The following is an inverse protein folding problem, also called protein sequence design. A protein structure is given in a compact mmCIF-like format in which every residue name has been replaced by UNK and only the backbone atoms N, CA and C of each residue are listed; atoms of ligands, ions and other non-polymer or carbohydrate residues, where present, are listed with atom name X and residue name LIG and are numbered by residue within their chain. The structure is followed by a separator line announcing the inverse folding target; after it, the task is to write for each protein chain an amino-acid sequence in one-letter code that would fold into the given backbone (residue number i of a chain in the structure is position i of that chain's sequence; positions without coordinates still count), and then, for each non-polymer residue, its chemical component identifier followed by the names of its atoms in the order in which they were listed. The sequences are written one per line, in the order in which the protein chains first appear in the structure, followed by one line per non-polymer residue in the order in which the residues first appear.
data_IF_993157902584
#
_entry.id   IF_993157902584
#
_cell.length_a   1.000
_cell.length_b   1.000
_cell.length_c   1.000
_cell.angle_alpha   90.00
_cell.angle_beta   90.00
_cell.angle_gamma   90.00
#
_symmetry.space_group_name_H-M   'P 1'
#
loop_
_entity.id
_entity.type
_entity.pdbx_description
1 polymer ?
#
# COMPACT_ATOMS: atom_id res chain seq x y z
N UNK A 1 9.51 -40.97 -22.52
CA UNK A 1 9.98 -40.40 -23.87
C UNK A 1 9.21 -38.57 -23.93
N UNK A 2 9.69 -37.63 -23.08
CA UNK A 2 9.84 -36.31 -22.73
C UNK A 2 11.19 -35.63 -22.68
N UNK A 3 12.63 -36.53 -22.22
CA UNK A 3 13.62 -35.98 -22.44
C UNK A 3 14.10 -35.32 -23.07
N UNK A 4 13.92 -36.01 -24.56
CA UNK A 4 14.95 -35.33 -26.27
C UNK A 4 14.36 -34.43 -26.50
N UNK A 5 13.33 -33.99 -26.20
CA UNK A 5 12.76 -32.56 -26.75
C UNK A 5 13.26 -31.65 -26.61
N UNK A 6 14.15 -31.17 -25.56
CA UNK A 6 14.23 -30.01 -24.73
C UNK A 6 16.11 -30.09 -25.09
N UNK A 7 16.91 -31.18 -25.46
CA UNK A 7 18.42 -30.90 -25.67
C UNK A 7 18.11 -30.45 -27.41
N UNK A 8 17.28 -30.87 -28.60
CA UNK A 8 17.76 -30.86 -29.37
C UNK A 8 17.36 -28.94 -29.53
N UNK A 9 16.47 -28.11 -29.16
CA UNK A 9 15.83 -26.93 -28.78
C UNK A 9 17.08 -25.53 -29.36
N UNK A 10 18.41 -26.68 -28.02
CA UNK A 10 19.52 -25.22 -27.60
C UNK A 10 20.57 -25.66 -28.68
N UNK A 11 20.49 -26.95 -28.94
CA UNK A 11 21.42 -27.24 -30.30
C UNK A 11 21.18 -26.39 -31.38
N UNK A 12 19.94 -25.74 -31.85
CA UNK A 12 19.52 -24.99 -33.44
C UNK A 12 19.93 -23.42 -33.35
N UNK A 13 20.58 -23.05 -31.82
CA UNK A 13 20.99 -21.49 -31.84
C UNK A 13 22.18 -21.53 -31.82
N UNK A 14 22.92 -22.26 -32.51
CA UNK A 14 24.56 -21.98 -32.47
C UNK A 14 25.38 -21.85 -34.05
N UNK A 15 24.38 -21.94 -34.77
CA UNK A 15 24.84 -21.90 -36.26
C UNK A 15 24.06 -20.95 -37.02
N UNK A 16 23.89 -20.04 -36.54
CA UNK A 16 23.91 -18.52 -36.96
C UNK A 16 25.12 -17.69 -36.90
N UNK A 17 26.43 -18.19 -37.55
CA UNK A 17 27.55 -17.12 -37.61
C UNK A 17 27.43 -15.99 -38.28
N UNK A 18 27.36 -14.98 -38.39
CA UNK A 18 28.32 -13.83 -39.34
C UNK A 18 27.89 -13.29 -40.21
N UNK A 19 26.53 -12.26 -40.51
CA UNK A 19 26.38 -11.56 -41.76
C UNK A 19 26.91 -9.95 -41.20
N UNK A 20 27.68 -9.27 -40.94
CA UNK A 20 28.28 -8.27 -41.11
C UNK A 20 27.33 -7.40 -42.03
N UNK A 21 26.52 -6.85 -41.83
CA UNK A 21 26.19 -5.47 -42.83
C UNK A 21 26.52 -4.35 -41.74
N UNK A 22 27.12 -3.36 -43.03
CA UNK A 22 27.57 -2.28 -42.74
C UNK A 22 25.82 -1.66 -42.82
N UNK A 23 25.39 -1.49 -41.79
CA UNK A 23 24.07 -0.43 -41.98
C UNK A 23 24.55 1.15 -41.29
N UNK A 24 23.80 2.19 -42.16
CA UNK A 24 24.15 3.80 -42.06
C UNK A 24 23.83 3.85 -40.77
N UNK A 25 24.70 4.39 -40.03
CA UNK A 25 23.85 4.94 -38.29
C UNK A 25 23.37 5.90 -38.86
N UNK A 26 21.54 5.78 -38.67
CA UNK A 26 20.35 7.05 -38.84
C UNK A 26 20.56 7.08 -37.13
N UNK A 27 20.98 8.26 -36.92
CA UNK A 27 20.91 8.99 -35.72
C UNK A 27 18.96 9.32 -35.43
N UNK A 28 19.21 8.46 -34.28
CA UNK A 28 17.77 8.41 -33.97
C UNK A 28 17.19 9.47 -33.25
N UNK A 29 16.56 10.17 -34.22
CA UNK A 29 16.23 11.40 -33.72
C UNK A 29 15.19 11.10 -32.23
N UNK A 30 15.02 11.86 -31.06
CA UNK A 30 14.00 11.51 -29.90
C UNK A 30 13.53 10.76 -30.20
N UNK A 31 13.31 9.13 -29.49
CA UNK A 31 12.18 8.57 -30.15
C UNK A 31 10.79 9.13 -29.27
N UNK A 32 10.07 8.97 -30.18
CA UNK A 32 8.66 9.64 -28.95
C UNK A 32 8.50 8.72 -28.22
N UNK A 33 8.28 8.44 -26.87
CA UNK A 33 7.75 7.58 -26.30
C UNK A 33 6.20 7.02 -26.82
N UNK A 34 6.47 5.84 -27.47
CA UNK A 34 5.52 4.90 -28.27
C UNK A 34 4.70 4.49 -26.70
N UNK A 35 3.74 5.31 -26.72
CA UNK A 35 2.94 5.31 -25.77
C UNK A 35 3.26 3.58 -25.04
N UNK A 36 3.30 4.27 -23.47
CA UNK A 36 3.20 2.75 -22.38
C UNK A 36 2.18 2.57 -22.62
N UNK A 37 1.79 1.14 -23.13
CA UNK A 37 0.44 0.21 -22.62
C UNK A 37 -0.26 0.49 -22.38
N UNK A 38 -1.92 0.60 -22.22
CA UNK A 38 -3.30 1.24 -21.04
C UNK A 38 -2.71 1.38 -19.55
N UNK A 39 -2.50 2.14 -19.08
CA UNK A 39 -1.95 2.53 -18.00
C UNK A 39 -3.16 1.45 -16.93
N UNK A 40 -2.58 0.26 -16.28
CA UNK A 40 -2.93 -0.27 -15.13
C UNK A 40 -3.07 0.30 -13.71
N UNK A 41 -3.66 1.61 -13.74
CA UNK A 41 -3.85 1.84 -12.27
C UNK A 41 -4.85 1.35 -11.72
N UNK A 42 -4.75 1.08 -10.48
CA UNK A 42 -5.71 0.04 -9.77
C UNK A 42 -5.88 1.45 -8.33
N UNK A 43 -6.66 1.67 -8.47
CA UNK A 43 -7.47 2.09 -7.22
C UNK A 43 -8.18 1.64 -5.76
N UNK A 44 -7.54 2.27 -5.23
CA UNK A 44 -7.73 1.93 -3.56
C UNK A 44 -8.58 3.24 -3.01
N UNK A 45 -9.58 2.92 -1.99
CA UNK A 45 -10.02 3.74 -0.94
C UNK A 45 -9.62 3.87 0.51
N UNK A 46 -8.82 4.96 1.03
CA UNK A 46 -9.06 5.00 2.64
C UNK A 46 -9.94 5.47 2.98
N UNK A 47 -10.04 4.56 3.69
CA UNK A 47 -11.38 4.91 4.93
C UNK A 47 -11.39 5.81 5.45
N UNK A 48 -10.93 6.81 5.87
CA UNK A 48 -10.67 8.03 6.01
C UNK A 48 -12.35 8.98 5.54
N UNK A 49 -12.31 8.26 4.02
CA UNK A 49 -12.94 9.42 3.68
C UNK A 49 -14.62 9.00 4.02
N UNK A 50 -14.79 8.07 4.75
CA UNK A 50 -15.94 7.36 5.25
C UNK A 50 -16.09 8.19 7.11
N UNK A 51 -15.05 9.25 7.16
CA UNK A 51 -14.80 9.88 8.82
C UNK A 51 -15.82 10.17 9.72
N UNK A 52 -16.71 10.70 8.77
CA UNK A 52 -17.99 11.27 9.46
C UNK A 52 -18.98 9.85 10.37
N UNK A 53 -19.19 9.16 8.90
CA UNK A 53 -20.10 8.16 9.53
C UNK A 53 -19.76 7.08 10.56
N UNK A 54 -18.65 6.74 10.25
CA UNK A 54 -17.80 6.01 10.87
C UNK A 54 -17.60 6.40 12.19
N UNK A 55 -16.83 7.94 12.66
CA UNK A 55 -17.05 8.99 13.85
C UNK A 55 -18.72 8.54 15.11
N UNK A 56 -19.76 8.40 13.72
CA UNK A 56 -20.85 8.17 14.65
C UNK A 56 -21.49 6.86 14.65
N UNK A 57 -20.92 5.97 14.53
CA UNK A 57 -21.49 4.60 14.07
C UNK A 57 -22.98 4.34 13.31
N UNK A 58 -22.60 5.06 12.06
CA UNK A 58 -24.11 5.34 11.38
C UNK A 58 -23.63 4.44 10.05
N UNK A 59 -22.22 3.72 10.18
CA UNK A 59 -21.68 3.08 9.17
C UNK A 59 -20.62 1.83 9.96
N UNK A 60 -20.18 0.52 9.71
CA UNK A 60 -19.48 0.02 10.03
C UNK A 60 -18.18 -0.03 8.64
N UNK A 61 -16.94 -0.55 9.60
CA UNK A 61 -16.00 -1.00 8.74
C UNK A 61 -16.03 -2.04 7.21
N UNK A 62 -17.23 -3.03 7.69
CA UNK A 62 -17.25 -3.93 6.66
C UNK A 62 -19.20 -3.40 5.97
N UNK A 63 -19.47 -2.45 6.13
CA UNK A 63 -20.10 -1.77 4.94
C UNK A 63 -19.38 -0.98 4.22
N UNK A 64 -18.12 -0.31 4.88
CA UNK A 64 -17.62 0.48 4.08
C UNK A 64 -16.64 -0.54 2.75
N UNK A 65 -16.36 -1.55 3.69
CA UNK A 65 -15.60 -2.49 2.43
C UNK A 65 -16.55 -2.67 1.33
N UNK A 66 -17.63 -3.24 1.75
CA UNK A 66 -18.68 -3.28 0.93
C UNK A 66 -18.92 -2.55 -0.15
N UNK A 67 -18.93 -1.12 0.13
CA UNK A 67 -19.43 -0.57 -0.47
C UNK A 67 -18.46 0.11 -1.60
N UNK A 68 -17.17 -0.29 -1.03
CA UNK A 68 -15.83 -0.29 -1.57
C UNK A 68 -15.70 -1.28 -3.01
N UNK A 69 -15.95 -2.39 -2.44
CA UNK A 69 -16.58 -3.35 -3.30
C UNK A 69 -17.35 -3.16 -4.87
N UNK A 70 -18.80 -2.79 -4.09
CA UNK A 70 -19.81 -2.69 -5.01
C UNK A 70 -19.23 -1.88 -5.89
N UNK A 71 -18.48 -0.45 -6.18
CA UNK A 71 -18.23 0.39 -6.57
C UNK A 71 -17.43 -0.01 -7.76
N UNK A 72 -16.06 -1.39 -7.63
CA UNK A 72 -15.17 -1.62 -7.86
C UNK A 72 -13.77 -1.04 -7.91
N UNK A 73 -14.07 -0.92 -6.85
CA UNK A 73 -12.55 -0.40 -5.65
C UNK A 73 -11.73 -1.46 -6.06
N UNK A 74 -10.59 -1.79 -6.28
CA UNK A 74 -9.53 -3.13 -5.98
C UNK A 74 -9.28 -3.51 -4.76
N UNK A 75 -8.75 -1.86 -4.19
CA UNK A 75 -8.40 -2.13 -2.69
C UNK A 75 -9.05 -1.39 -1.47
N UNK A 76 -8.67 -1.29 -0.16
CA UNK A 76 -8.95 -0.56 1.14
C UNK A 76 -7.59 -0.38 1.95
N UNK A 77 -7.45 1.01 2.34
CA UNK A 77 -6.61 1.39 3.27
C UNK A 77 -7.77 1.17 4.62
N UNK A 78 -7.42 0.37 5.54
CA UNK A 78 -8.11 0.09 6.89
C UNK A 78 -7.14 0.72 7.62
N UNK A 79 -7.51 1.76 8.17
CA UNK A 79 -7.16 2.96 9.07
C UNK A 79 -6.83 2.59 10.42
N UNK A 80 -6.12 2.51 11.07
CA UNK A 80 -5.69 1.87 12.76
C UNK A 80 -7.13 2.77 13.18
N UNK A 81 -6.95 4.12 13.62
CA UNK A 81 -8.13 4.70 14.43
C UNK A 81 -9.33 4.46 14.03
N UNK A 82 -9.96 3.48 13.75
CA UNK A 82 -11.13 3.08 13.18
C UNK A 82 -11.46 1.43 14.36
N UNK A 83 -10.41 1.50 14.16
CA UNK A 83 -9.85 0.07 15.25
C UNK A 83 -10.64 -0.49 16.19
N UNK A 84 -11.05 -1.42 17.03
CA UNK A 84 -11.30 -1.45 18.42
C UNK A 84 -10.45 -0.89 19.41
N UNK A 85 -10.06 -0.73 20.64
CA UNK A 85 -9.35 -0.02 21.37
C UNK A 85 -7.70 0.76 21.27
N UNK A 86 -8.15 1.67 19.69
CA UNK A 86 -6.85 2.52 18.94
C UNK A 86 -6.91 3.18 20.27
N UNK A 87 -5.86 3.50 20.08
CA UNK A 87 -4.18 3.63 19.63
C UNK A 87 -3.62 1.90 20.04
N UNK A 88 -4.16 1.28 21.48
CA UNK A 88 -3.77 0.12 21.37
C UNK A 88 -3.99 -1.14 20.50
N UNK A 89 -2.80 -1.74 20.12
CA UNK A 89 -3.03 -2.93 18.66
C UNK A 89 -4.05 -3.80 18.95
N UNK A 90 -5.26 -4.18 18.27
CA UNK A 90 -6.84 -5.13 18.22
C UNK A 90 -5.64 -6.58 18.53
N UNK A 91 -6.49 -7.37 19.10
CA UNK A 91 -6.56 -8.97 19.17
C UNK A 91 -5.62 -9.28 17.54
N UNK A 92 -5.56 -10.40 17.47
CA UNK A 92 -5.07 -11.14 16.17
C UNK A 92 -5.80 -11.47 15.54
N UNK A 93 -7.03 -12.30 16.32
CA UNK A 93 -7.89 -12.40 15.25
C UNK A 93 -8.78 -11.52 14.62
N UNK A 94 -9.32 -10.56 15.18
CA UNK A 94 -9.72 -8.68 14.66
C UNK A 94 -8.80 -8.77 13.46
N UNK A 95 -7.79 -8.57 13.46
CA UNK A 95 -6.77 -8.24 12.52
C UNK A 95 -6.75 -8.72 11.04
N UNK A 96 -7.15 -10.61 11.62
CA UNK A 96 -7.10 -11.56 10.25
C UNK A 96 -8.77 -11.62 9.82
N UNK A 97 -9.22 -11.28 10.60
CA UNK A 97 -10.64 -11.41 10.25
C UNK A 97 -11.29 -10.21 9.37
N UNK A 98 -10.70 -9.11 9.39
CA UNK A 98 -10.60 -8.00 8.61
C UNK A 98 -9.54 -8.42 7.68
N UNK A 99 -8.71 -8.74 7.42
CA UNK A 99 -8.17 -9.45 6.04
C UNK A 99 -8.85 -10.12 5.54
N UNK A 100 -9.53 -11.09 5.95
CA UNK A 100 -10.51 -11.63 5.05
C UNK A 100 -11.22 -11.68 4.56
N UNK A 101 -12.78 -10.41 5.39
CA UNK A 101 -13.44 -10.24 4.45
C UNK A 101 -13.15 -9.15 3.62
N UNK A 102 -12.40 -8.64 3.54
CA UNK A 102 -11.37 -7.63 2.30
C UNK A 102 -11.29 -9.01 1.43
N UNK A 103 -10.55 -9.57 1.66
CA UNK A 103 -10.33 -10.71 0.14
C UNK A 103 -11.62 -11.64 -0.39
N UNK A 104 -12.54 -11.95 0.69
CA UNK A 104 -13.96 -12.33 0.46
C UNK A 104 -14.74 -11.11 -0.58
N UNK A 105 -14.80 -9.92 -0.39
CA UNK A 105 -15.05 -8.97 -1.37
C UNK A 105 -14.46 -8.71 -2.23
N UNK A 106 -13.23 -9.54 -3.21
CA UNK A 106 -12.98 -9.49 -3.93
C UNK A 106 -11.81 -7.97 -3.69
N UNK A 107 -11.65 -7.47 -2.65
CA UNK A 107 -10.64 -6.29 -2.39
C UNK A 107 -9.66 -6.97 -1.86
N UNK A 108 -8.26 -6.28 -2.40
CA UNK A 108 -6.79 -5.91 -1.49
C UNK A 108 -6.82 -5.16 -0.09
N UNK A 109 -5.57 -5.16 0.40
CA UNK A 109 -5.30 -4.46 1.30
C UNK A 109 -4.17 -3.37 0.83
N UNK A 110 -4.39 -1.96 0.71
CA UNK A 110 -3.72 -1.51 0.43
C UNK A 110 -2.67 -0.99 1.23
N UNK A 111 -2.72 -1.09 2.38
CA UNK A 111 -1.91 -0.18 3.77
C UNK A 111 -3.04 -0.03 4.50
N UNK A 112 -1.93 0.59 5.64
CA UNK A 112 -2.94 1.50 6.69
C UNK A 112 -2.44 2.12 7.38
N UNK A 113 -2.93 2.66 8.72
CA UNK A 113 -2.37 4.24 8.99
C UNK A 113 -2.82 4.44 10.61
N UNK A 114 -1.57 5.04 11.13
CA UNK A 114 -1.93 5.56 12.21
C UNK A 114 -1.77 6.66 12.65
N UNK A 115 -2.44 8.14 13.69
CA UNK A 115 -1.64 9.31 13.84
C UNK A 115 -0.97 9.82 14.78
N UNK A 116 0.04 10.12 14.50
CA UNK A 116 1.37 10.63 15.16
C UNK A 116 1.53 11.93 15.08
N UNK A 117 2.00 12.33 15.71
CA UNK A 117 2.56 13.58 15.58
C UNK A 117 4.26 13.92 15.70
N UNK A 118 5.14 13.92 15.00
CA UNK A 118 6.63 13.95 15.49
C UNK A 118 7.02 15.49 15.47
N UNK A 119 6.25 16.65 15.24
CA UNK A 119 6.54 17.62 15.29
C UNK A 119 5.83 18.34 16.94
N UNK A 120 5.98 17.20 17.88
CA UNK A 120 5.10 17.40 19.16
C UNK A 120 6.52 18.02 19.90
N UNK A 121 6.24 19.37 20.91
CA UNK A 121 7.21 20.18 21.34
C UNK A 121 7.88 19.09 22.87
N UNK A 122 6.86 18.36 22.77
CA UNK A 122 7.22 16.90 24.19
C UNK A 122 8.07 15.79 23.62
N UNK A 123 9.28 15.26 24.00
CA UNK A 123 9.99 14.48 23.58
C UNK A 123 9.69 12.89 24.07
N UNK A 124 8.71 12.90 25.24
CA UNK A 124 8.07 12.04 25.69
C UNK A 124 6.51 11.25 24.17
N UNK A 125 6.44 12.34 23.88
CA UNK A 125 5.01 12.52 23.20
C UNK A 125 5.60 11.84 21.72
N UNK A 126 6.58 12.23 21.36
CA UNK A 126 7.36 11.96 20.15
C UNK A 126 7.93 10.57 20.19
N UNK A 127 8.06 10.43 21.38
CA UNK A 127 8.84 9.05 21.67
C UNK A 127 7.73 7.61 21.95
N UNK A 128 6.73 7.92 22.11
CA UNK A 128 5.23 7.68 22.66
C UNK A 128 4.80 6.96 20.95
N UNK A 129 4.83 7.89 20.15
CA UNK A 129 4.13 8.19 18.65
C UNK A 129 5.67 6.79 17.99
N UNK A 130 6.84 6.91 18.30
CA UNK A 130 7.74 6.03 17.42
C UNK A 130 7.05 4.62 17.98
N UNK A 131 6.90 4.55 19.42
CA UNK A 131 6.48 3.48 20.11
C UNK A 131 4.74 2.56 19.35
N UNK A 132 4.32 3.69 19.09
CA UNK A 132 2.74 3.58 18.46
C UNK A 132 3.20 2.68 16.96
N UNK A 133 4.00 3.45 16.35
CA UNK A 133 4.61 3.28 14.76
C UNK A 133 5.32 1.60 14.99
N UNK A 134 5.98 1.25 16.06
CA UNK A 134 6.64 -0.19 16.17
C UNK A 134 5.39 -1.12 16.24
N UNK A 135 4.47 -0.60 16.81
CA UNK A 135 3.30 -1.68 16.87
C UNK A 135 2.22 -1.83 15.93
N UNK A 136 1.98 -1.09 15.44
CA UNK A 136 0.90 -0.90 14.03
C UNK A 136 1.92 -1.80 13.07
N UNK A 137 3.41 -1.46 12.60
CA UNK A 137 3.81 -2.59 12.01
C UNK A 137 3.94 -3.79 11.66
N UNK A 138 3.71 -4.43 13.11
CA UNK A 138 3.07 -5.63 13.09
C UNK A 138 1.92 -6.14 13.13
N UNK A 139 0.82 -5.12 13.26
CA UNK A 139 -0.37 -5.13 13.18
C UNK A 139 -0.90 -4.62 11.06
N UNK A 140 0.27 -4.57 10.47
CA UNK A 140 0.32 -3.95 9.30
C UNK A 140 0.74 -5.35 8.56
N UNK A 141 1.59 -6.08 8.55
CA UNK A 141 2.06 -7.23 8.59
C UNK A 141 1.25 -8.01 8.63
N UNK A 142 0.50 -8.20 9.89
CA UNK A 142 -0.25 -9.85 9.79
C UNK A 142 -1.85 -9.22 9.44
N UNK A 143 -1.97 -7.93 8.92
CA UNK A 143 -2.82 -7.01 7.86
C UNK A 143 -2.48 -7.79 6.44
N UNK A 144 -1.69 -8.03 6.16
CA UNK A 144 -1.10 -7.79 4.77
C UNK A 144 -0.75 -6.50 4.07
N UNK A 145 -0.76 -5.34 4.86
CA UNK A 145 -0.63 -4.06 4.44
C UNK A 145 0.48 -3.72 3.76
N UNK A 146 1.13 -3.28 2.70
CA UNK A 146 2.26 -3.51 2.42
C UNK A 146 2.94 -1.71 2.79
N UNK A 147 2.05 -0.97 3.46
CA UNK A 147 2.26 0.48 3.97
C UNK A 147 2.03 0.25 4.84
N UNK A 148 2.43 1.34 5.94
CA UNK A 148 1.92 1.95 6.86
C UNK A 148 1.86 3.73 6.91
N UNK A 149 0.85 4.24 6.73
CA UNK A 149 0.81 5.70 6.52
C UNK A 149 0.77 6.48 7.95
N UNK A 150 2.05 7.44 8.08
CA UNK A 150 1.95 8.08 9.13
C UNK A 150 1.67 9.70 9.17
N UNK A 151 1.66 10.27 10.47
CA UNK A 151 1.44 12.04 9.82
C UNK A 151 2.62 12.53 10.52
N UNK A 152 3.12 13.50 9.58
CA UNK A 152 5.00 14.25 10.06
C UNK A 152 4.32 14.80 11.46
N UNK A 153 3.36 15.70 11.28
CA UNK A 153 3.34 16.46 12.67
C UNK A 153 1.95 17.74 12.71
N UNK A 154 1.89 17.92 13.31
CA UNK A 154 0.58 19.65 13.16
C UNK A 154 1.53 20.75 13.09
N UNK A 155 3.07 20.89 13.08
CA UNK A 155 3.48 22.13 12.74
C UNK A 155 3.60 23.24 13.81
N UNK A 156 4.16 22.82 15.17
CA UNK A 156 4.30 23.92 16.20
C UNK A 156 4.85 25.05 15.60
N UNK A 157 4.58 26.45 16.26
CA UNK A 157 5.26 27.54 16.05
C UNK A 157 5.76 28.14 17.10
N UNK A 158 7.40 28.42 16.81
CA UNK A 158 8.31 28.49 18.32
C UNK A 158 7.85 29.28 19.21
N UNK A 159 7.00 30.28 19.26
CA UNK A 159 6.14 31.02 20.30
C UNK A 159 5.32 30.28 21.44
N UNK A 160 4.88 29.20 20.18
CA UNK A 160 3.74 27.53 21.53
C UNK A 160 4.91 27.12 22.88
N UNK A 161 6.33 26.85 22.41
CA UNK A 161 7.31 26.00 22.77
C UNK A 161 7.80 26.65 24.31
N UNK A 162 7.10 28.03 25.17
CA UNK A 162 7.61 28.63 26.08
C UNK A 162 6.83 27.79 27.30
N UNK A 163 7.98 26.97 27.86
CA UNK A 163 7.16 26.46 29.30
C UNK A 163 6.82 27.94 30.31
N UNK A 164 5.45 27.36 30.65
CA UNK A 164 5.22 27.77 31.84
C UNK A 164 5.57 27.61 32.63
#
# INVERSE_FOLDING_TARGET
MKTDYRRKFLKNIFMGGAALSLAPKMIAGPRAYAGVGKSHLKLSCNIYSFNDPLRKSEMTLEEVFKFCSDIGFAAVDPTGYYFPGYPAVPADEYVYEIKKKAFLMGLDISGTGVRTDFSNPDAGKRAADVELVRQWVEVAAKMDAPVLRVFAGKGYLRETQKPK
#
